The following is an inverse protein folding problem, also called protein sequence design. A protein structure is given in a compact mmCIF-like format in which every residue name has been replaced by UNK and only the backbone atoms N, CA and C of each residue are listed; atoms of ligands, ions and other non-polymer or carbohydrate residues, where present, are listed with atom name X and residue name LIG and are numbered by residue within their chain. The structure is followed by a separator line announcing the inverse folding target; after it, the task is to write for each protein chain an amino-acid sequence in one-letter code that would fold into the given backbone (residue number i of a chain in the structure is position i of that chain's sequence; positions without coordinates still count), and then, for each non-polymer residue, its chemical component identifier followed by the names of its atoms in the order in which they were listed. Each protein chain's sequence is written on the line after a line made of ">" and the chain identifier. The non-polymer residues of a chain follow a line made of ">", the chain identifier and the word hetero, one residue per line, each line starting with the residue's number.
data_IF_160298921058
#
_entry.id   IF_160298921058
#
_cell.length_a   1.000
_cell.length_b   1.000
_cell.length_c   1.000
_cell.angle_alpha   90.00
_cell.angle_beta   90.00
_cell.angle_gamma   90.00
#
_symmetry.space_group_name_H-M   'P 1'
#
loop_
_entity.id
_entity.type
_entity.pdbx_description
1 polymer ?
#
# COMPACT_ATOMS: atom_id res chain seq x y z
N UNK A 1 19.42 22.11 8.50
CA UNK A 1 18.04 21.30 8.74
C UNK A 1 17.00 21.51 8.04
N UNK A 2 16.88 21.67 6.58
CA UNK A 2 16.00 22.47 5.46
C UNK A 2 14.36 21.67 5.46
N UNK A 3 13.82 21.13 6.69
CA UNK A 3 12.59 21.02 6.57
C UNK A 3 11.88 21.62 7.79
N UNK A 4 12.56 22.06 8.54
CA UNK A 4 12.13 23.24 9.71
C UNK A 4 11.72 24.34 9.18
N UNK A 5 10.35 24.80 9.08
CA UNK A 5 9.44 25.96 8.78
C UNK A 5 9.29 27.06 10.27
N UNK A 6 8.37 27.93 10.35
CA UNK A 6 7.76 29.01 11.42
C UNK A 6 7.14 27.77 11.66
N UNK A 7 5.73 27.29 10.82
CA UNK A 7 4.92 26.61 11.51
C UNK A 7 5.13 25.59 12.51
N UNK A 8 6.37 25.15 12.24
CA UNK A 8 7.54 23.74 12.60
C UNK A 8 7.90 24.44 13.62
N UNK A 9 8.50 25.17 13.74
CA UNK A 9 8.77 25.67 15.28
C UNK A 9 8.37 26.37 16.48
N UNK A 10 7.02 26.84 15.71
CA UNK A 10 5.81 27.08 16.60
C UNK A 10 5.07 26.29 16.86
N UNK A 11 5.01 24.97 16.55
CA UNK A 11 3.97 23.91 16.21
C UNK A 11 2.40 23.90 15.56
N UNK A 12 2.21 25.31 15.25
CA UNK A 12 1.03 25.82 14.42
C UNK A 12 1.18 24.32 13.88
N UNK A 13 2.06 24.13 12.94
CA UNK A 13 1.67 23.16 11.97
C UNK A 13 1.01 21.80 11.98
N UNK A 14 1.42 21.79 13.49
CA UNK A 14 0.60 19.99 14.30
C UNK A 14 -0.38 20.68 14.63
N UNK A 15 -0.87 22.13 14.85
CA UNK A 15 -2.23 22.08 15.23
C UNK A 15 -2.92 21.89 13.90
N UNK A 16 -2.39 22.45 13.03
CA UNK A 16 -3.27 22.48 11.09
C UNK A 16 -3.57 21.27 11.02
N UNK A 17 -2.51 19.85 11.13
CA UNK A 17 -2.74 18.59 10.88
C UNK A 17 -3.57 18.15 11.67
N UNK A 18 -3.71 18.41 12.98
CA UNK A 18 -5.00 17.82 13.81
C UNK A 18 -6.31 18.22 13.23
N UNK A 19 -6.63 20.14 12.95
CA UNK A 19 -7.57 20.28 12.42
C UNK A 19 -7.96 19.52 10.95
N UNK A 20 -7.36 19.48 10.11
CA UNK A 20 -7.51 18.99 8.70
C UNK A 20 -7.52 17.30 8.75
N UNK A 21 -7.23 16.75 10.07
CA UNK A 21 -7.34 14.93 10.00
C UNK A 21 -8.83 14.94 11.09
N UNK A 22 -9.26 15.87 11.61
CA UNK A 22 -10.52 15.82 12.16
C UNK A 22 -12.02 16.59 11.46
N UNK A 23 -11.54 17.56 10.93
CA UNK A 23 -12.56 18.52 10.28
C UNK A 23 -12.76 18.80 8.95
N UNK A 24 -11.23 18.32 8.37
CA UNK A 24 -11.36 18.53 7.08
C UNK A 24 -12.25 17.20 5.81
N UNK A 25 -12.52 17.76 4.82
CA UNK A 25 -13.08 16.67 4.37
C UNK A 25 -12.17 16.44 2.89
N UNK A 26 -11.75 15.11 2.75
CA UNK A 26 -10.90 14.42 1.67
C UNK A 26 -11.71 14.58 -0.04
N UNK A 27 -11.23 15.15 -0.58
CA UNK A 27 -11.44 15.11 -2.04
C UNK A 27 -10.16 14.17 -2.71
N UNK A 28 -10.66 13.76 -4.00
CA UNK A 28 -9.82 12.96 -4.82
C UNK A 28 -9.03 13.85 -5.66
N UNK A 29 -7.55 14.02 -6.11
CA UNK A 29 -6.99 14.82 -6.73
C UNK A 29 -7.56 14.74 -8.44
N UNK A 30 -7.71 13.78 -8.76
CA UNK A 30 -7.74 12.99 -9.71
C UNK A 30 -9.06 13.40 -10.42
N UNK A 31 -10.39 13.26 -9.94
CA UNK A 31 -12.16 13.21 -10.19
C UNK A 31 -12.23 14.07 -9.39
N UNK A 32 -11.67 14.86 -8.24
CA UNK A 32 -12.44 16.22 -7.35
C UNK A 32 -13.32 15.77 -6.55
N UNK A 33 -13.68 14.32 -6.74
CA UNK A 33 -14.88 13.75 -5.75
C UNK A 33 -14.70 13.90 -4.33
N UNK A 34 -15.14 13.09 -3.51
CA UNK A 34 -15.39 13.34 -1.95
C UNK A 34 -14.98 12.04 -1.90
N UNK A 35 -13.59 11.69 -0.88
CA UNK A 35 -13.43 10.29 -0.53
C UNK A 35 -14.38 9.88 0.21
N UNK A 36 -15.01 8.75 -0.30
CA UNK A 36 -15.88 8.09 0.77
C UNK A 36 -15.41 6.59 1.19
N UNK A 37 -15.59 6.06 2.37
CA UNK A 37 -15.17 5.10 3.11
C UNK A 37 -16.29 3.94 2.42
N UNK A 38 -15.59 3.00 2.22
CA UNK A 38 -16.26 1.41 1.70
C UNK A 38 -16.00 0.22 2.80
N UNK A 39 -17.17 -0.38 2.51
CA UNK A 39 -17.12 -1.57 3.69
C UNK A 39 -16.67 -2.69 2.50
N UNK A 40 -16.61 -3.87 3.22
CA UNK A 40 -16.27 -4.76 3.00
C UNK A 40 -16.59 -5.55 1.57
N UNK A 41 -18.03 -5.65 1.86
CA UNK A 41 -19.09 -5.90 0.72
C UNK A 41 -18.90 -4.87 -0.37
N UNK A 42 -18.79 -3.97 -0.01
CA UNK A 42 -18.98 -2.72 -1.00
C UNK A 42 -17.97 -2.57 -1.75
N UNK A 43 -16.60 -3.41 -1.23
CA UNK A 43 -15.21 -3.31 -2.03
C UNK A 43 -15.62 -4.43 -2.52
N UNK A 44 -16.06 -5.70 -2.16
CA UNK A 44 -16.26 -6.86 -2.82
C UNK A 44 -17.38 -6.82 -4.54
N UNK A 45 -18.01 -6.57 -3.95
CA UNK A 45 -19.40 -5.65 -5.21
C UNK A 45 -18.10 -4.62 -6.40
N UNK A 46 -17.92 -3.83 -5.99
CA UNK A 46 -16.81 -3.04 -6.91
C UNK A 46 -16.21 -3.62 -7.27
N UNK A 47 -15.31 -4.49 -6.99
CA UNK A 47 -14.61 -5.64 -7.73
C UNK A 47 -14.96 -6.21 -8.94
N UNK A 48 -16.29 -7.08 -8.22
CA UNK A 48 -16.93 -7.56 -8.91
C UNK A 48 -17.44 -6.96 -10.04
N UNK A 49 -18.19 -6.07 -10.14
CA UNK A 49 -18.67 -4.85 -11.13
C UNK A 49 -17.45 -4.27 -12.50
N UNK A 50 -16.26 -4.18 -12.04
CA UNK A 50 -15.47 -2.96 -12.59
C UNK A 50 -14.90 -4.29 -13.44
N UNK A 51 -13.88 -5.30 -12.72
CA UNK A 51 -13.85 -6.06 -13.43
C UNK A 51 -14.35 -7.88 -13.92
N UNK A 52 -15.95 -7.52 -14.37
CA UNK A 52 -16.40 -9.07 -14.52
C UNK A 52 -15.65 -8.90 -15.94
N UNK A 53 -15.80 -9.97 -16.48
CA UNK A 53 -15.12 -10.81 -17.76
C UNK A 53 -13.77 -10.39 -17.65
N UNK A 54 -12.89 -9.73 -16.52
CA UNK A 54 -11.57 -9.82 -16.62
C UNK A 54 -10.38 -10.60 -15.64
N UNK A 55 -9.74 -11.12 -16.85
CA UNK A 55 -8.60 -11.82 -15.52
C UNK A 55 -7.73 -11.04 -14.89
N UNK A 56 -7.61 -10.80 -13.73
CA UNK A 56 -7.19 -9.70 -12.53
C UNK A 56 -6.69 -10.69 -11.40
N UNK A 57 -5.35 -9.92 -11.27
CA UNK A 57 -4.88 -10.30 -10.25
C UNK A 57 -5.08 -9.87 -8.44
N UNK A 58 -5.09 -10.45 -7.68
CA UNK A 58 -5.98 -9.44 -6.30
C UNK A 58 -4.50 -9.69 -6.11
N UNK A 59 -3.59 -8.62 -5.55
CA UNK A 59 -2.32 -8.23 -4.37
C UNK A 59 -3.28 -7.85 -3.21
N UNK A 60 -1.71 -8.33 -2.22
CA UNK A 60 -1.26 -7.49 -1.03
C UNK A 60 -0.41 -7.40 -1.28
N UNK A 61 -0.30 -6.37 -0.54
CA UNK A 61 1.12 -5.00 -0.79
C UNK A 61 1.74 -5.79 0.73
N UNK A 62 2.34 -6.50 1.17
CA UNK A 62 3.07 -6.70 2.39
C UNK A 62 4.21 -5.99 2.78
N UNK A 63 5.20 -5.36 1.27
CA UNK A 63 6.47 -4.65 1.71
C UNK A 63 6.13 -3.66 1.06
N UNK A 64 6.55 -2.73 1.46
CA UNK A 64 6.88 -0.90 0.79
C UNK A 64 7.29 -0.38 1.02
N UNK A 65 8.62 0.00 0.03
CA UNK A 65 9.58 0.95 -0.47
C UNK A 65 10.77 0.52 1.46
N UNK A 66 10.76 -0.66 1.58
CA UNK A 66 11.77 -1.02 2.39
C UNK A 66 12.84 -2.55 1.33
N UNK A 67 14.13 -1.87 1.96
CA UNK A 67 15.06 -2.97 1.31
C UNK A 67 15.10 -3.97 2.64
N UNK A 68 15.72 -4.96 2.32
CA UNK A 68 15.66 -6.25 2.89
C UNK A 68 15.43 -7.66 1.95
N UNK A 69 16.38 -8.80 2.49
CA UNK A 69 16.75 -10.24 1.57
C UNK A 69 15.12 -10.92 1.66
N UNK A 70 14.06 -10.39 2.62
CA UNK A 70 12.83 -11.10 2.62
C UNK A 70 12.67 -12.73 2.66
N UNK A 71 13.65 -13.75 2.87
CA UNK A 71 14.09 -14.76 2.94
C UNK A 71 12.79 -15.52 3.42
N UNK A 72 12.44 -15.25 5.33
CA UNK A 72 11.89 -16.04 6.38
C UNK A 72 9.84 -15.12 5.93
N UNK A 73 10.20 -14.33 5.12
CA UNK A 73 8.52 -13.78 4.35
C UNK A 73 8.67 -14.57 3.39
N UNK A 74 8.98 -14.68 2.46
CA UNK A 74 8.91 -15.68 1.61
C UNK A 74 8.55 -17.38 1.91
N UNK A 75 9.43 -17.80 2.71
CA UNK A 75 9.22 -19.09 3.63
C UNK A 75 7.37 -19.15 4.17
N UNK A 76 7.14 -18.23 5.00
CA UNK A 76 6.06 -17.76 5.55
C UNK A 76 4.95 -18.00 4.71
N UNK A 77 5.50 -17.24 3.41
CA UNK A 77 4.33 -16.90 2.22
C UNK A 77 4.06 -18.83 1.36
N UNK A 78 5.12 -19.18 1.56
CA UNK A 78 5.16 -20.79 1.13
C UNK A 78 4.46 -21.47 2.00
N UNK A 79 4.65 -21.69 3.00
CA UNK A 79 3.70 -22.56 4.54
C UNK A 79 2.27 -22.04 4.57
N UNK A 80 2.28 -20.67 4.04
CA UNK A 80 0.73 -20.33 3.84
C UNK A 80 -0.12 -20.72 2.59
N UNK A 81 0.64 -21.82 1.16
CA UNK A 81 0.17 -22.02 0.11
C UNK A 81 -0.03 -21.15 -1.01
N UNK A 82 0.98 -19.82 -0.75
CA UNK A 82 0.68 -19.11 -2.14
C UNK A 82 1.75 -19.49 -2.76
N UNK A 83 1.68 -19.10 -4.15
CA UNK A 83 2.61 -20.21 -5.06
C UNK A 83 3.29 -18.75 -5.94
N UNK A 84 2.77 -17.65 -6.36
CA UNK A 84 3.53 -16.17 -6.78
C UNK A 84 3.31 -15.40 -5.78
N UNK A 85 4.54 -14.36 -5.89
CA UNK A 85 4.66 -12.95 -5.48
C UNK A 85 4.96 -11.85 -6.56
N UNK A 86 4.60 -10.79 -6.63
CA UNK A 86 4.82 -9.73 -7.54
C UNK A 86 6.38 -8.90 -6.60
N UNK A 87 7.37 -9.05 -7.15
CA UNK A 87 8.58 -8.55 -6.60
C UNK A 87 8.79 -7.01 -7.90
N UNK A 88 9.20 -6.01 -7.20
CA UNK A 88 9.68 -4.59 -7.75
C UNK A 88 9.11 -4.81 -9.57
N UNK A 89 7.40 -5.41 -9.19
CA UNK A 89 6.78 -5.28 -10.24
C UNK A 89 6.34 -6.20 -10.82
N UNK A 90 7.61 -7.25 -11.01
CA UNK A 90 7.65 -8.38 -11.58
C UNK A 90 6.73 -9.67 -10.69
N UNK A 91 5.97 -10.74 -11.65
CA UNK A 91 5.29 -11.78 -11.08
C UNK A 91 6.11 -12.95 -10.95
N UNK A 92 6.75 -13.46 -9.62
CA UNK A 92 7.87 -14.98 -9.51
C UNK A 92 7.15 -15.98 -8.85
N UNK A 93 7.41 -16.82 -8.91
CA UNK A 93 7.45 -18.14 -8.41
C UNK A 93 7.84 -18.27 -6.83
N UNK A 94 7.17 -18.71 -5.83
CA UNK A 94 7.85 -18.98 -4.78
C UNK A 94 8.85 -20.35 -4.60
N UNK A 95 10.13 -19.42 -4.43
CA UNK A 95 11.31 -20.78 -4.72
C UNK A 95 11.42 -21.41 -3.32
N UNK A 96 11.81 -22.49 -2.52
CA UNK A 96 12.64 -22.85 -1.73
C UNK A 96 14.37 -22.38 -1.14
N UNK A 97 14.14 -21.59 -0.34
CA UNK A 97 15.20 -20.64 0.20
C UNK A 97 14.93 -19.52 -0.90
N UNK A 98 14.23 -18.94 -1.72
CA UNK A 98 14.24 -17.67 -2.32
C UNK A 98 14.58 -16.56 -1.61
N UNK A 99 15.80 -15.27 -2.32
CA UNK A 99 15.93 -14.08 -1.42
C UNK A 99 16.33 -13.23 -2.25
N UNK A 100 16.06 -12.08 -1.93
CA UNK A 100 16.20 -10.80 -2.60
C UNK A 100 17.16 -10.02 -2.47
N UNK A 101 17.86 -9.26 -3.45
CA UNK A 101 19.04 -8.85 -3.14
C UNK A 101 18.98 -7.59 -1.79
N UNK A 102 19.65 -7.33 -0.72
CA UNK A 102 19.33 -5.77 0.02
C UNK A 102 19.63 -4.96 -0.19
N UNK A 103 20.61 -4.63 -1.34
CA UNK A 103 21.14 -3.40 -1.69
C UNK A 103 20.39 -2.85 -2.89
N UNK A 104 19.59 -3.56 -3.80
CA UNK A 104 18.84 -3.19 -4.86
C UNK A 104 17.40 -2.41 -4.43
N UNK A 105 16.86 -1.63 -5.28
CA UNK A 105 15.48 -1.22 -5.02
C UNK A 105 14.88 -2.00 -6.16
#
# INVERSE_FOLDING_TARGET
>A
NPRSTVGTTTEIYDFLRLLFARAGEAYSYLSGEKMVKYTEEQILQLIGERYQGRRTYILAPLVRNRKGHYKELFEQLRRKGYLSVRVDGEIREILPGMKLDRYKN
#
